data_IF_849116733011
#
_entry.id   IF_849116733011
#
_cell.length_a   1.000
_cell.length_b   1.000
_cell.length_c   1.000
_cell.angle_alpha   90.00
_cell.angle_beta   90.00
_cell.angle_gamma   90.00
#
_symmetry.space_group_name_H-M   'P 1'
#
loop_
_entity.id
_entity.type
_entity.pdbx_description
1 polymer ?
#
# COMPACT_ATOMS: atom_id res chain seq x y z
N UNK A 1 -28.75 -6.38 -5.83
CA UNK A 1 -28.50 -6.74 -4.69
C UNK A 1 -27.04 -6.38 -4.22
N UNK A 2 -27.09 -5.98 -3.41
CA UNK A 2 -25.17 -5.31 -2.45
C UNK A 2 -24.68 -6.70 -1.85
N UNK A 3 -25.09 -7.47 -1.49
CA UNK A 3 -24.84 -8.53 -0.66
C UNK A 3 -23.02 -9.33 -0.82
N UNK A 4 -22.89 -9.53 -1.98
CA UNK A 4 -21.86 -10.26 -2.61
C UNK A 4 -20.47 -9.64 -2.02
N UNK A 5 -20.53 -7.91 -2.62
CA UNK A 5 -19.24 -7.07 -2.48
C UNK A 5 -19.05 -7.08 -0.98
N UNK A 6 -19.53 -6.84 0.07
CA UNK A 6 -19.30 -6.66 1.53
C UNK A 6 -18.40 -8.08 2.18
N UNK A 7 -19.70 -9.07 1.47
CA UNK A 7 -19.11 -10.77 1.99
C UNK A 7 -17.48 -10.72 1.34
N UNK A 8 -17.17 -10.41 0.14
CA UNK A 8 -16.00 -10.64 -0.50
C UNK A 8 -14.85 -9.73 -0.16
N UNK A 9 -14.61 -8.10 0.38
CA UNK A 9 -13.88 -7.55 1.14
C UNK A 9 -13.50 -7.84 1.97
N UNK A 10 -14.43 -8.17 2.90
CA UNK A 10 -14.08 -8.67 4.36
C UNK A 10 -13.31 -10.34 4.26
N UNK A 11 -13.74 -10.89 3.39
CA UNK A 11 -12.85 -12.06 3.23
C UNK A 11 -10.97 -11.31 2.59
N UNK A 12 -11.02 -10.98 1.65
CA UNK A 12 -9.74 -10.72 0.81
C UNK A 12 -8.89 -9.79 2.57
N UNK A 13 -9.69 -9.12 2.78
CA UNK A 13 -9.25 -8.04 4.62
C UNK A 13 -8.90 -9.15 5.63
N UNK A 14 -9.66 -10.57 5.72
CA UNK A 14 -8.90 -11.26 6.43
C UNK A 14 -8.09 -12.66 6.01
N UNK A 15 -8.23 -13.13 4.24
CA UNK A 15 -6.95 -13.81 3.79
C UNK A 15 -5.30 -12.59 4.33
N UNK A 16 -5.66 -10.93 3.73
CA UNK A 16 -4.42 -10.63 3.98
C UNK A 16 -3.82 -10.09 5.74
N UNK A 17 -5.17 -10.09 6.65
CA UNK A 17 -4.35 -9.76 7.85
C UNK A 17 -4.53 -11.21 8.23
N UNK A 18 -4.20 -12.34 8.05
CA UNK A 18 -3.93 -14.02 8.75
C UNK A 18 -2.14 -13.50 9.31
N UNK A 19 -2.05 -13.84 10.27
CA UNK A 19 -1.02 -13.52 10.86
C UNK A 19 -0.50 -14.95 10.82
N UNK A 20 -0.84 -16.09 10.56
CA UNK A 20 -0.31 -17.22 10.40
C UNK A 20 0.14 -17.77 8.66
N UNK A 21 -0.39 -16.59 7.71
CA UNK A 21 -0.35 -16.83 6.78
C UNK A 21 0.28 -15.50 6.35
N UNK A 22 1.13 -14.88 6.48
CA UNK A 22 2.30 -13.74 5.84
C UNK A 22 2.56 -14.04 4.82
N UNK A 23 2.86 -15.35 4.14
CA UNK A 23 3.26 -15.08 2.71
C UNK A 23 1.98 -15.02 1.80
N UNK A 24 1.26 -14.58 1.80
CA UNK A 24 0.08 -13.95 1.16
C UNK A 24 0.28 -12.85 1.01
N UNK A 25 -0.14 -11.84 1.94
CA UNK A 25 0.48 -10.65 1.60
C UNK A 25 2.25 -10.44 1.66
N UNK A 26 2.75 -10.84 1.91
CA UNK A 26 4.38 -10.68 1.39
C UNK A 26 4.60 -11.02 -0.09
N UNK A 27 3.75 -12.26 -0.82
CA UNK A 27 3.42 -12.55 -2.14
C UNK A 27 2.86 -11.17 -3.04
N UNK A 28 1.91 -11.24 -1.94
CA UNK A 28 1.23 -9.87 -3.14
C UNK A 28 2.03 -8.31 -2.88
N UNK A 29 2.34 -7.64 -1.57
CA UNK A 29 3.34 -6.99 -1.64
C UNK A 29 4.85 -7.22 -2.64
N UNK A 30 5.08 -8.17 -2.99
CA UNK A 30 6.33 -8.42 -3.36
C UNK A 30 6.32 -8.25 -4.90
N UNK A 31 4.83 -8.80 -5.25
CA UNK A 31 4.71 -8.52 -6.75
C UNK A 31 4.49 -7.26 -7.27
N UNK A 32 3.47 -6.22 -6.24
CA UNK A 32 3.37 -5.17 -6.68
C UNK A 32 4.33 -4.22 -6.44
N UNK A 33 5.40 -4.42 -5.44
CA UNK A 33 6.97 -3.63 -5.50
C UNK A 33 7.93 -3.91 -6.20
N UNK A 34 8.11 -5.19 -6.95
CA UNK A 34 8.82 -5.57 -7.23
C UNK A 34 9.89 -5.59 -7.02
N UNK A 35 9.82 -6.19 -5.32
CA UNK A 35 11.08 -6.73 -4.77
C UNK A 35 10.58 -7.92 -3.68
N UNK A 36 11.24 -8.45 -2.91
CA UNK A 36 11.38 -9.96 -2.08
C UNK A 36 10.51 -8.86 -0.89
N UNK A 37 9.60 -8.51 -0.61
CA UNK A 37 8.90 -8.46 0.61
C UNK A 37 8.30 -9.24 1.75
N UNK A 38 9.18 -9.04 2.93
CA UNK A 38 9.57 -10.02 3.90
C UNK A 38 8.67 -8.96 5.41
N UNK A 39 7.62 -9.28 6.03
CA UNK A 39 6.94 -8.35 7.10
C UNK A 39 7.43 -8.67 8.52
N UNK A 40 8.43 -7.90 9.10
CA UNK A 40 8.64 -8.28 9.94
C UNK A 40 7.55 -7.91 11.57
N UNK A 41 6.35 -7.22 11.63
CA UNK A 41 5.61 -7.57 11.93
C UNK A 41 3.88 -7.09 12.02
N UNK A 42 2.93 -7.06 11.96
CA UNK A 42 1.68 -6.45 11.89
C UNK A 42 1.78 -5.46 12.72
N UNK A 43 1.51 -4.08 12.86
CA UNK A 43 0.77 -2.67 13.63
C UNK A 43 -0.29 -2.66 14.10
N UNK A 44 -0.93 -3.10 15.36
CA UNK A 44 -2.72 -3.19 15.42
C UNK A 44 -3.13 -1.56 15.02
N UNK A 45 -3.55 -1.73 13.99
CA UNK A 45 -4.39 -0.14 14.00
C UNK A 45 -5.38 0.28 14.93
N UNK A 46 -5.69 -0.31 16.34
CA UNK A 46 -6.31 0.18 16.95
C UNK A 46 -5.43 1.31 18.07
N UNK A 47 -4.41 1.60 17.84
CA UNK A 47 -4.22 2.59 18.73
C UNK A 47 -3.94 4.03 18.80
N UNK A 48 -4.59 4.07 20.24
CA UNK A 48 -4.73 5.34 20.38
C UNK A 48 -5.91 6.25 19.68
N UNK A 49 -7.49 6.17 20.40
CA UNK A 49 -8.29 7.00 20.06
C UNK A 49 -7.53 8.04 21.34
N UNK A 50 -7.45 9.22 21.24
CA UNK A 50 -7.12 10.13 22.56
C UNK A 50 -8.13 11.18 22.82
N UNK A 51 -8.85 11.46 21.80
CA UNK A 51 -10.05 12.13 21.65
C UNK A 51 -11.46 11.95 20.77
N UNK A 52 -12.55 12.29 21.09
CA UNK A 52 -14.04 11.78 20.33
C UNK A 52 -13.55 12.47 19.09
N UNK A 53 -12.63 13.16 18.62
CA UNK A 53 -12.62 14.60 17.24
C UNK A 53 -11.71 13.23 16.42
N UNK A 54 -10.94 11.97 16.88
CA UNK A 54 -9.71 11.79 16.02
C UNK A 54 -10.81 10.66 15.05
N UNK A 55 -10.86 11.42 13.26
CA UNK A 55 -11.65 10.95 12.45
C UNK A 55 -11.28 9.39 12.63
N UNK A 56 -12.45 8.35 12.72
CA UNK A 56 -11.69 7.24 12.96
C UNK A 56 -11.24 6.48 11.19
N UNK A 57 -9.96 6.52 11.56
CA UNK A 57 -9.30 5.67 10.06
C UNK A 57 -9.03 4.37 10.67
N UNK A 58 -9.09 3.94 11.19
CA UNK A 58 -9.04 2.18 11.11
C UNK A 58 -8.76 1.50 9.67
N UNK A 59 -7.33 2.03 9.62
CA UNK A 59 -6.09 0.96 8.29
C UNK A 59 -6.61 -0.20 8.70
N UNK A 60 -7.09 -1.11 7.08
CA UNK A 60 -6.85 -2.49 6.65
C UNK A 60 -6.27 -3.00 7.37
N UNK A 61 -5.20 -2.57 6.83
CA UNK A 61 -3.44 -3.18 7.12
C UNK A 61 -2.33 -2.51 7.18
N UNK A 62 -2.23 -2.19 8.60
CA UNK A 62 -0.70 -1.90 8.90
C UNK A 62 0.74 -2.88 9.25
N UNK A 63 1.70 -2.78 8.41
CA UNK A 63 2.37 -3.85 8.37
C UNK A 63 4.30 -3.05 8.67
N UNK A 64 4.47 -3.99 9.16
CA UNK A 64 6.90 -3.18 9.44
C UNK A 64 7.48 -4.01 8.22
N UNK A 65 7.90 -4.10 7.00
CA UNK A 65 8.60 -5.18 6.44
C UNK A 65 9.75 -4.88 6.96
N UNK A 66 10.88 -6.01 6.73
CA UNK A 66 12.24 -6.20 6.70
C UNK A 66 13.10 -4.73 6.34
N UNK A 67 12.78 -4.08 5.43
CA UNK A 67 13.59 -2.78 5.57
C UNK A 67 12.97 -1.27 6.24
N UNK A 68 12.24 -1.56 7.67
CA UNK A 68 11.85 -1.11 8.58
C UNK A 68 11.06 0.21 7.61
N UNK A 69 10.34 -0.28 6.47
CA UNK A 69 9.18 0.68 6.15
C UNK A 69 7.83 0.73 6.53
N UNK A 70 6.73 1.60 6.94
CA UNK A 70 5.54 1.43 6.97
C UNK A 70 4.11 0.99 5.93
N UNK A 71 3.82 -0.55 5.49
CA UNK A 71 2.83 -0.70 4.56
C UNK A 71 1.69 -0.42 5.18
N UNK A 72 0.84 0.44 4.47
CA UNK A 72 -0.84 0.33 4.90
C UNK A 72 -1.52 -0.27 3.53
N UNK A 73 -2.41 -0.93 3.47
CA UNK A 73 -3.37 -1.30 2.67
C UNK A 73 -4.54 -1.09 3.16
N UNK A 74 -5.09 -0.01 2.53
CA UNK A 74 -6.60 -0.09 2.20
C UNK A 74 -7.73 -0.46 1.23
N UNK A 75 -8.50 -1.18 1.41
CA UNK A 75 -9.69 -1.16 0.74
C UNK A 75 -11.08 -1.05 0.77
N UNK A 76 -11.45 -0.62 -0.59
CA UNK A 76 -12.75 0.27 -0.74
C UNK A 76 -13.59 0.23 -1.73
N UNK A 77 -14.70 0.09 -1.38
CA UNK A 77 -15.82 -0.30 -2.07
C UNK A 77 -16.69 0.83 -2.79
N UNK A 78 -16.86 1.71 -1.62
CA UNK A 78 -18.13 3.01 -1.87
C UNK A 78 -17.41 4.16 -2.21
N UNK A 79 -17.65 4.24 -3.31
CA UNK A 79 -17.29 6.20 -3.57
C UNK A 79 -16.98 6.96 -2.80
N UNK A 80 -16.10 7.60 -2.57
CA UNK A 80 -15.49 8.76 -1.69
C UNK A 80 -15.09 9.52 -2.18
N UNK A 81 -15.51 11.28 -2.54
CA UNK A 81 -15.68 12.17 -3.22
C UNK A 81 -14.26 12.81 -3.10
N UNK A 82 -14.03 12.66 -1.80
CA UNK A 82 -12.81 13.21 -0.94
C UNK A 82 -11.67 11.88 -0.79
N UNK A 83 -11.66 10.98 -1.48
CA UNK A 83 -10.62 10.19 -1.16
C UNK A 83 -9.44 10.27 -1.39
N UNK A 84 -8.37 10.58 -1.94
CA UNK A 84 -7.53 11.48 -2.19
C UNK A 84 -7.02 12.08 -1.33
N UNK A 85 -8.06 13.11 -0.31
CA UNK A 85 -7.75 13.43 1.03
C UNK A 85 -7.62 12.49 2.35
N UNK A 86 -8.13 11.67 2.24
CA UNK A 86 -8.25 10.15 3.10
C UNK A 86 -6.90 9.36 2.96
N UNK A 87 -6.43 9.26 1.53
CA UNK A 87 -5.11 8.73 1.28
C UNK A 87 -4.14 9.52 1.77
N UNK A 88 -3.85 11.05 1.29
CA UNK A 88 -3.10 11.96 2.26
C UNK A 88 -2.98 12.10 3.43
N UNK A 89 -3.86 11.90 3.99
CA UNK A 89 -4.02 11.81 5.85
C UNK A 89 -4.11 10.22 6.17
N UNK A 90 -4.07 9.31 5.93
CA UNK A 90 -3.58 7.99 6.26
C UNK A 90 -1.91 7.81 6.22
N UNK A 91 -1.32 8.77 5.11
CA UNK A 91 -0.59 8.47 4.56
C UNK A 91 0.66 9.17 5.89
N UNK A 92 0.24 10.24 6.13
CA UNK A 92 0.55 11.14 6.73
C UNK A 92 0.70 11.16 8.66
N UNK A 93 -0.66 10.56 8.86
CA UNK A 93 -0.94 9.61 10.13
C UNK A 93 -0.20 8.84 10.26
N UNK A 94 0.25 7.50 9.61
CA UNK A 94 1.29 6.38 9.62
C UNK A 94 2.68 6.99 10.09
N UNK A 95 2.54 8.10 9.33
CA UNK A 95 4.33 9.44 9.53
C UNK A 95 4.54 9.52 10.71
N UNK A 96 3.20 10.17 11.24
CA UNK A 96 3.37 10.64 12.84
C UNK A 96 3.61 10.02 13.61
N UNK A 97 1.98 8.81 13.49
CA UNK A 97 2.10 7.99 14.99
C UNK A 97 3.43 6.56 15.18
N UNK A 98 3.82 6.72 13.81
CA UNK A 98 5.36 6.15 14.23
C UNK A 98 6.59 6.47 14.52
N UNK A 99 6.42 7.64 15.29
CA UNK A 99 7.75 8.34 15.52
C UNK A 99 7.50 8.75 17.02
N UNK A 100 8.31 8.15 17.68
CA UNK A 100 8.14 8.43 19.04
C UNK A 100 8.27 9.98 19.83
N UNK A 101 8.07 10.10 20.66
CA UNK A 101 8.70 11.49 21.48
C UNK A 101 10.51 11.40 21.71
N UNK A 102 11.09 12.17 21.12
CA UNK A 102 12.20 12.40 21.49
C UNK A 102 13.15 11.94 20.63
N UNK A 103 12.82 11.10 19.10
CA UNK A 103 13.35 10.32 18.15
C UNK A 103 14.01 11.41 17.27
N UNK A 104 14.74 11.07 16.61
CA UNK A 104 14.92 12.32 15.50
C UNK A 104 14.01 12.28 14.51
N UNK A 105 14.07 12.75 13.17
CA UNK A 105 13.71 12.81 12.55
C UNK A 105 14.13 12.20 11.10
N UNK A 106 15.51 11.90 11.16
CA UNK A 106 15.81 10.82 10.60
C UNK A 106 15.38 9.10 11.05
N UNK A 107 14.61 9.15 11.24
CA UNK A 107 14.03 7.73 12.39
C UNK A 107 12.57 7.18 11.65
N UNK A 108 11.72 8.50 10.88
CA UNK A 108 10.97 8.41 9.95
C UNK A 108 11.26 7.13 9.13
N UNK A 109 10.33 6.46 9.60
CA UNK A 109 10.01 5.26 8.37
C UNK A 109 9.26 5.92 7.20
N UNK A 110 10.22 5.23 5.89
CA UNK A 110 9.05 5.54 4.76
C UNK A 110 7.59 4.90 4.63
N UNK A 111 6.81 5.53 3.90
CA UNK A 111 5.53 4.87 4.34
C UNK A 111 5.17 4.51 2.48
N UNK A 112 4.65 3.49 2.69
CA UNK A 112 4.47 2.97 0.79
C UNK A 112 2.54 2.75 1.35
N UNK A 113 2.23 3.33 1.00
CA UNK A 113 0.14 3.22 0.79
C UNK A 113 -0.63 2.83 -0.34
N UNK A 114 -1.05 1.41 -0.38
CA UNK A 114 -1.81 0.60 -1.54
C UNK A 114 -2.98 0.44 -1.07
N UNK A 115 -4.05 1.52 -2.26
CA UNK A 115 -5.11 1.63 -1.90
C UNK A 115 -6.20 0.79 -2.95
N UNK A 116 -6.42 -0.14 -2.77
CA UNK A 116 -7.51 -0.96 -3.59
C UNK A 116 -8.58 -0.67 -3.52
N UNK A 117 -9.17 -0.24 -4.68
CA UNK A 117 -10.95 0.61 -5.24
C UNK A 117 -11.04 0.00 -6.10
N UNK A 118 -12.89 -0.31 -5.88
CA UNK A 118 -13.93 -0.65 -6.47
C UNK A 118 -14.34 -0.04 -6.98
N UNK A 119 -14.13 1.19 -7.50
CA UNK A 119 -15.06 2.73 -8.01
C UNK A 119 -13.91 3.01 -8.62
N UNK A 120 -14.63 4.21 -9.65
CA UNK A 120 -14.21 4.85 -10.74
C UNK A 120 -13.37 5.82 -9.55
N UNK A 121 -12.27 6.15 -9.58
CA UNK A 121 -11.17 6.78 -9.05
C UNK A 121 -10.49 8.08 -9.59
N UNK A 122 -10.63 9.13 -9.76
CA UNK A 122 -10.08 9.83 -10.68
C UNK A 122 -10.03 9.77 -12.37
N UNK A 123 -9.63 10.25 -13.21
CA UNK A 123 -9.50 10.34 -14.43
C UNK A 123 -8.55 9.56 -14.42
N UNK A 124 -8.02 8.55 -15.61
CA UNK A 124 -6.63 7.72 -16.94
C UNK A 124 -7.56 6.88 -16.81
N UNK A 125 -6.88 5.72 -17.81
CA UNK A 125 -6.49 4.96 -18.52
C UNK A 125 -6.28 3.24 -18.07
N UNK A 126 -5.29 3.83 -17.42
CA UNK A 126 -4.61 2.89 -16.31
C UNK A 126 -5.60 2.02 -15.23
N UNK A 127 -5.26 0.99 -14.84
CA UNK A 127 -5.68 0.36 -13.45
C UNK A 127 -4.53 0.28 -12.35
N UNK A 128 -4.04 0.76 -12.64
CA UNK A 128 -2.74 0.50 -11.56
C UNK A 128 -1.36 1.68 -11.91
N UNK A 129 -1.76 2.76 -10.83
CA UNK A 129 -0.91 3.66 -10.90
C UNK A 129 0.26 3.68 -9.28
N UNK A 130 1.23 4.19 -10.15
CA UNK A 130 2.49 5.19 -8.75
C UNK A 130 2.52 6.00 -8.41
N UNK A 131 2.65 6.73 -7.48
CA UNK A 131 3.03 8.16 -6.97
C UNK A 131 3.98 7.82 -6.22
N UNK A 132 4.94 8.94 -6.36
CA UNK A 132 6.32 9.61 -6.04
C UNK A 132 6.24 11.08 -4.97
N UNK A 133 7.23 11.12 -4.39
CA UNK A 133 7.68 12.67 -4.57
C UNK A 133 8.91 12.69 -5.20
N UNK A 134 9.53 13.30 -6.38
CA UNK A 134 10.40 14.10 -6.75
C UNK A 134 10.57 15.47 -6.97
N UNK A 135 11.39 16.09 -6.49
CA UNK A 135 11.52 17.55 -6.77
C UNK A 135 12.35 17.97 -8.05
N UNK A 136 12.15 18.85 -8.78
CA UNK A 136 12.17 19.24 -9.88
C UNK A 136 12.57 21.09 -9.64
N UNK A 137 13.76 21.14 -10.58
CA UNK A 137 14.34 22.62 -10.96
C UNK A 137 13.09 23.56 -11.60
N UNK A 138 12.64 24.49 -10.99
CA UNK A 138 11.44 25.53 -11.72
C UNK A 138 12.50 26.18 -12.60
N UNK A 139 13.30 26.52 -12.66
CA UNK A 139 14.78 27.20 -13.89
C UNK A 139 15.21 26.71 -14.47
N UNK A 140 16.02 25.65 -13.56
CA UNK A 140 17.16 25.03 -14.82
C UNK A 140 16.60 23.12 -14.59
N UNK A 141 15.17 22.43 -14.48
CA UNK A 141 14.77 21.78 -15.08
C UNK A 141 15.72 20.09 -14.05
N UNK A 142 16.31 20.49 -13.47
CA UNK A 142 17.02 19.54 -12.90
C UNK A 142 16.16 18.92 -11.73
N UNK A 143 16.67 17.53 -11.55
CA UNK A 143 15.96 16.62 -10.69
C UNK A 143 17.09 16.87 -9.03
N UNK A 144 16.28 17.17 -7.74
CA UNK A 144 16.91 17.22 -6.94
C UNK A 144 17.38 16.28 -6.42
N UNK A 145 18.53 15.87 -5.64
CA UNK A 145 18.97 14.14 -5.47
C UNK A 145 20.07 14.51 -4.06
N UNK A 146 20.30 13.36 -3.28
CA UNK A 146 20.77 13.68 -2.46
C UNK A 146 22.14 13.56 -2.65
N UNK A 147 22.68 14.55 -1.54
CA UNK A 147 24.47 14.65 -1.41
C UNK A 147 25.14 13.29 -1.19
N UNK A 148 26.24 12.73 -1.19
CA UNK A 148 26.74 11.13 -1.01
C UNK A 148 26.83 11.15 0.42
N UNK A 149 26.59 12.23 1.44
CA UNK A 149 26.57 12.53 3.09
C UNK A 149 25.08 12.23 3.47
N UNK A 150 24.38 12.57 2.66
CA UNK A 150 22.72 12.38 3.11
C UNK A 150 22.44 10.75 2.62
N UNK A 151 22.61 10.27 1.33
CA UNK A 151 23.10 8.86 0.87
C UNK A 151 23.28 7.97 2.11
N UNK A 152 24.86 8.30 2.72
CA UNK A 152 25.04 7.36 3.84
C UNK A 152 24.69 7.76 4.76
N UNK A 153 23.78 9.16 5.31
CA UNK A 153 23.82 9.08 6.76
C UNK A 153 21.51 8.99 6.97
N UNK A 154 20.90 8.57 5.64
CA UNK A 154 19.59 8.22 5.44
C UNK A 154 19.64 6.72 5.25
N UNK A 155 20.67 6.19 4.66
CA UNK A 155 20.59 4.54 3.78
C UNK A 155 19.78 4.86 2.68
N UNK A 156 19.73 5.84 1.77
CA UNK A 156 18.53 6.13 0.99
C UNK A 156 19.48 6.47 -0.46
N UNK A 157 18.73 5.97 -1.69
CA UNK A 157 19.65 6.79 -2.99
C UNK A 157 19.01 7.83 -3.06
N UNK A 158 17.68 8.21 -3.15
CA UNK A 158 16.67 9.12 -4.07
C UNK A 158 16.15 10.05 -2.81
N UNK A 159 16.00 11.31 -3.22
CA UNK A 159 14.45 12.30 -2.16
C UNK A 159 13.65 11.11 -2.71
N UNK A 160 12.74 10.65 -3.23
CA UNK A 160 11.66 10.11 -2.88
C UNK A 160 11.74 8.45 -2.13
N UNK A 161 12.97 8.07 -1.78
CA UNK A 161 12.83 6.77 -0.58
C UNK A 161 12.68 7.38 0.56
N UNK A 162 12.94 8.64 1.17
CA UNK A 162 12.15 9.33 2.39
C UNK A 162 10.79 9.46 2.17
N UNK A 163 9.90 9.98 1.23
CA UNK A 163 8.89 10.46 1.23
C UNK A 163 7.49 9.23 1.00
N UNK A 164 6.12 9.65 1.33
CA UNK A 164 5.33 8.64 1.14
C UNK A 164 5.47 8.01 -0.50
N UNK A 165 5.02 6.50 -0.52
CA UNK A 165 4.98 5.72 -1.90
C UNK A 165 3.81 5.57 -2.16
N UNK A 166 2.92 6.06 -3.10
CA UNK A 166 1.02 5.13 -3.81
C UNK A 166 1.43 4.47 -4.44
N UNK A 167 0.70 3.45 -4.11
CA UNK A 167 -0.34 2.50 -4.98
C UNK A 167 -1.62 2.81 -5.04
N UNK A 168 -2.35 3.35 -6.67
CA UNK A 168 -3.60 2.97 -6.27
C UNK A 168 -3.74 1.86 -7.47
N UNK A 169 -4.80 0.84 -6.91
CA UNK A 169 -5.40 -0.58 -8.11
C UNK A 169 -6.84 -0.43 -8.16
N UNK A 170 -7.50 0.11 -9.46
CA UNK A 170 -8.72 0.41 -9.93
C UNK A 170 -9.22 -1.10 -10.12
N UNK A 171 -9.26 -2.02 -8.98
CA UNK A 171 -9.77 -3.26 -9.66
C UNK A 171 -10.81 -3.76 -10.85
N UNK A 172 -12.20 -2.58 -10.56
CA UNK A 172 -12.80 -2.44 -11.75
C UNK A 172 -12.74 -2.34 -13.07
N UNK A 173 -10.97 -1.65 -13.25
CA UNK A 173 -10.45 -1.09 -14.55
C UNK A 173 -9.69 -1.93 -15.02
N UNK A 174 -9.84 -3.06 -14.77
CA UNK A 174 -8.77 -4.57 -14.90
C UNK A 174 -9.67 -4.86 -16.09
N UNK A 175 -9.21 -5.59 -17.12
CA UNK A 175 -9.73 -6.10 -18.04
C UNK A 175 -9.65 -7.90 -18.55
N UNK A 176 -9.65 -8.62 -17.13
CA UNK A 176 -9.39 -9.84 -17.27
C UNK A 176 -8.45 -10.67 -17.67
N UNK A 177 -7.28 -10.23 -18.15
CA UNK A 177 -6.34 -10.71 -18.72
C UNK A 177 -5.20 -10.56 -17.89
N UNK A 178 -4.54 -11.32 -17.48
CA UNK A 178 -3.57 -11.32 -16.71
C UNK A 178 -2.63 -11.41 -17.52
N UNK A 179 -1.22 -10.98 -17.39
CA UNK A 179 -0.43 -10.74 -18.45
C UNK A 179 0.87 -11.30 -17.57
N UNK A 180 1.25 -10.65 -15.93
CA UNK A 180 2.16 -10.75 -15.65
C UNK A 180 1.80 -11.01 -13.97
N UNK A 181 2.69 -11.35 -12.95
CA UNK A 181 2.46 -12.12 -11.88
C UNK A 181 1.63 -10.62 -10.91
N UNK A 182 1.82 -9.79 -11.24
CA UNK A 182 0.82 -8.73 -10.82
C UNK A 182 -0.49 -8.29 -11.30
N UNK A 183 -0.84 -8.59 -12.27
CA UNK A 183 -2.20 -9.02 -12.90
C UNK A 183 -2.88 -10.30 -12.28
N UNK A 184 -1.98 -11.29 -11.98
CA UNK A 184 -2.92 -12.62 -11.51
C UNK A 184 -3.17 -11.63 -10.07
N UNK A 185 -2.32 -11.11 -9.43
CA UNK A 185 -2.92 -10.57 -7.56
C UNK A 185 -4.42 -9.82 -8.23
N UNK A 186 -4.36 -8.84 -9.25
CA UNK A 186 -5.59 -8.44 -9.98
C UNK A 186 -6.56 -8.62 -10.27
N UNK A 187 -6.68 -10.29 -11.17
CA UNK A 187 -7.68 -11.10 -11.18
C UNK A 187 -7.96 -11.73 -9.75
N UNK A 188 -7.31 -11.99 -8.93
CA UNK A 188 -7.90 -12.68 -7.90
C UNK A 188 -8.67 -11.43 -7.33
N UNK A 189 -8.29 -10.44 -7.07
CA UNK A 189 -9.33 -9.35 -6.41
C UNK A 189 -10.26 -8.97 -6.65
N UNK A 190 -10.26 -9.21 -8.58
CA UNK A 190 -11.32 -8.59 -8.95
C UNK A 190 -12.55 -10.22 -8.84
N UNK A 191 -11.82 -11.47 -9.14
CA UNK A 191 -12.68 -12.48 -9.75
C UNK A 191 -13.26 -13.25 -8.37
N UNK A 192 -12.25 -13.44 -7.37
CA UNK A 192 -12.15 -14.36 -6.23
C UNK A 192 -11.72 -15.33 -6.58
N UNK A 193 -10.96 -15.76 -7.70
CA UNK A 193 -10.73 -16.80 -7.92
C UNK A 193 -9.35 -17.09 -8.93
N UNK A 194 -8.49 -17.85 -8.43
CA UNK A 194 -7.36 -18.21 -8.54
C UNK A 194 -6.92 -19.56 -9.73
N UNK A 195 -6.58 -19.15 -11.00
CA UNK A 195 -6.45 -20.32 -11.38
C UNK A 195 -5.17 -20.92 -12.29
N UNK A 196 -5.25 -21.92 -12.17
CA UNK A 196 -4.30 -23.36 -11.98
C UNK A 196 -2.94 -22.77 -12.80
N UNK A 197 -2.79 -21.76 -14.17
CA UNK A 197 -1.70 -21.59 -14.63
C UNK A 197 -0.98 -20.69 -13.86
N UNK A 198 -1.60 -19.89 -12.68
CA UNK A 198 -0.90 -18.59 -12.29
C UNK A 198 0.13 -19.14 -11.72
N UNK A 199 1.18 -18.21 -11.37
CA UNK A 199 2.55 -18.27 -10.81
C UNK A 199 2.98 -17.27 -9.42
N UNK A 200 2.10 -16.09 -9.32
CA UNK A 200 2.38 -15.16 -8.50
C UNK A 200 2.46 -15.57 -6.99
N UNK A 201 3.64 -15.14 -6.88
CA UNK A 201 4.07 -15.52 -4.96
C UNK A 201 3.06 -15.11 -4.53
N UNK A 202 2.67 -15.97 -2.91
CA UNK A 202 1.15 -15.75 -1.79
C UNK A 202 0.09 -16.28 -2.65
N UNK A 203 -0.42 -16.97 -4.43
CA UNK A 203 -1.32 -17.20 -4.73
C UNK A 203 -1.86 -18.44 -4.88
N UNK A 204 -0.70 -19.62 -4.75
CA UNK A 204 -0.69 -20.72 -4.84
C UNK A 204 -1.35 -21.36 -4.16
N UNK A 205 -2.03 -22.85 -4.41
CA UNK A 205 -3.25 -23.35 -3.96
C UNK A 205 -2.48 -24.03 -2.21
N UNK A 206 -1.81 -23.87 -1.85
CA UNK A 206 -1.62 -24.40 -0.31
C UNK A 206 -1.63 -23.01 0.41
N UNK A 207 -2.45 -21.95 0.37
CA UNK A 207 -2.33 -21.39 0.85
C UNK A 207 -3.72 -20.44 0.89
N UNK A 208 -4.55 -20.39 -0.21
CA UNK A 208 -6.03 -19.93 -0.25
C UNK A 208 -6.58 -21.10 0.24
#
# INVERSE_FOLDING_TARGET
MKKKLIRFDWAVKKLLRNKANFGILEGFLSELLFDDIRIEKILESEGNQETEDDKFNRVDILTQNSKNELVVVEIQNTYEIDFFHRMAYGASKALTENLSLGQAYSEIKKVISINIVYFDLGQGQDYVYRGCTNFFGLHQNDTLTLSDKQKTAFSKDKVSDIFPEFYIIKVNKFNDIAKDNLDEWIYFLKNSEVKDEFKAKGLNCNFI
#
